data_IF_106104100867
#
_entry.id   IF_106104100867
#
_cell.length_a   1.000
_cell.length_b   1.000
_cell.length_c   1.000
_cell.angle_alpha   90.00
_cell.angle_beta   90.00
_cell.angle_gamma   90.00
#
_symmetry.space_group_name_H-M   'P 1'
#
loop_
_entity.id
_entity.type
_entity.pdbx_description
1 polymer ?
#
# COMPACT_ATOMS: atom_id res chain seq x y z
N UNK A 1 -32.15 14.85 -7.91
CA UNK A 1 -31.69 15.69 -8.88
C UNK A 1 -30.25 14.85 -8.79
N UNK A 2 -30.39 15.20 -10.88
CA UNK A 2 -29.29 14.55 -11.47
C UNK A 2 -27.64 15.91 -11.52
N UNK A 3 -27.21 15.55 -10.72
CA UNK A 3 -25.59 16.65 -11.43
C UNK A 3 -24.38 15.95 -12.42
N UNK A 4 -24.10 16.68 -12.86
CA UNK A 4 -23.48 16.66 -14.30
C UNK A 4 -21.96 16.51 -13.99
N UNK A 5 -21.04 15.35 -13.68
CA UNK A 5 -19.44 15.69 -12.76
C UNK A 5 -18.58 15.16 -13.88
N UNK A 6 -17.67 16.01 -14.19
CA UNK A 6 -16.60 15.43 -15.23
C UNK A 6 -16.20 14.69 -15.02
N UNK A 7 -15.10 14.13 -13.76
CA UNK A 7 -14.71 13.20 -13.50
C UNK A 7 -14.94 12.74 -12.17
N UNK A 8 -15.63 11.62 -11.99
CA UNK A 8 -16.10 11.07 -10.44
C UNK A 8 -15.52 10.13 -10.27
N UNK A 9 -14.29 10.04 -8.77
CA UNK A 9 -13.42 9.26 -8.29
C UNK A 9 -14.13 8.46 -7.11
N UNK A 10 -14.10 7.37 -7.43
CA UNK A 10 -14.83 6.80 -5.89
C UNK A 10 -13.91 6.18 -4.95
N UNK A 11 -13.88 6.76 -3.49
CA UNK A 11 -13.05 6.63 -2.69
C UNK A 11 -11.74 7.54 -2.18
N UNK A 12 -12.11 8.03 -0.81
CA UNK A 12 -11.27 9.42 -0.23
C UNK A 12 -9.92 8.61 -0.01
N UNK A 13 -9.57 7.53 -0.04
CA UNK A 13 -8.13 7.11 0.25
C UNK A 13 -6.88 7.68 -0.60
N UNK A 14 -5.82 7.06 0.08
CA UNK A 14 -4.81 7.42 -1.08
C UNK A 14 -4.81 7.62 -2.48
N UNK A 15 -4.99 6.60 -2.80
CA UNK A 15 -5.11 6.31 -4.48
C UNK A 15 -5.85 7.64 -4.81
N UNK A 16 -7.19 7.93 -4.76
CA UNK A 16 -8.42 8.54 -4.67
C UNK A 16 -8.23 10.16 -4.89
N UNK A 17 -7.53 10.50 -3.60
CA UNK A 17 -6.69 11.63 -3.48
C UNK A 17 -5.83 12.40 -4.88
N UNK A 18 -4.64 10.84 -4.44
CA UNK A 18 -3.55 11.22 -5.63
C UNK A 18 -4.39 11.54 -6.76
N UNK A 19 -5.11 10.25 -7.07
CA UNK A 19 -5.78 10.32 -8.75
C UNK A 19 -6.58 12.24 -8.69
N UNK A 20 -7.24 12.49 -7.70
CA UNK A 20 -7.71 13.91 -8.24
C UNK A 20 -7.11 14.73 -8.52
N UNK A 21 -5.56 14.98 -6.94
CA UNK A 21 -4.84 16.20 -7.90
C UNK A 21 -3.75 15.50 -9.27
N UNK A 22 -3.60 14.54 -9.60
CA UNK A 22 -3.22 14.47 -10.26
C UNK A 22 -4.06 15.17 -12.06
N UNK A 23 -5.21 14.87 -11.63
CA UNK A 23 -6.35 14.96 -12.60
C UNK A 23 -6.43 16.60 -12.99
N UNK A 24 -6.25 16.93 -11.23
CA UNK A 24 -6.34 18.66 -10.97
C UNK A 24 -5.41 19.41 -12.07
N UNK A 25 -3.83 18.95 -11.65
CA UNK A 25 -2.46 19.20 -12.29
C UNK A 25 -2.37 18.79 -14.13
N UNK A 26 -3.09 18.41 -14.33
CA UNK A 26 -3.66 18.11 -16.01
C UNK A 26 -4.51 19.01 -15.93
N UNK A 27 -5.46 20.09 -15.40
CA UNK A 27 -6.39 20.69 -15.80
C UNK A 27 -7.66 19.90 -16.15
N UNK A 28 -7.98 19.12 -15.39
CA UNK A 28 -9.49 18.28 -15.50
C UNK A 28 -9.81 18.32 -14.14
N UNK A 29 -11.24 18.85 -13.62
CA UNK A 29 -11.88 18.88 -13.24
C UNK A 29 -12.27 17.55 -12.15
N UNK A 30 -12.05 17.24 -11.02
CA UNK A 30 -12.42 15.43 -10.44
C UNK A 30 -13.30 16.21 -9.17
N UNK A 31 -14.16 14.95 -8.60
CA UNK A 31 -15.08 14.95 -7.63
C UNK A 31 -14.88 13.82 -6.92
N UNK A 32 -14.62 14.03 -5.45
CA UNK A 32 -14.41 12.79 -5.57
C UNK A 32 -15.63 12.36 -4.44
N UNK A 33 -16.27 10.88 -3.65
CA UNK A 33 -17.07 10.86 -2.88
C UNK A 33 -16.74 9.80 -2.18
N UNK A 34 -16.87 9.82 -0.84
CA UNK A 34 -16.18 9.06 0.21
C UNK A 34 -17.74 8.33 1.28
N UNK A 35 -17.72 7.05 1.48
CA UNK A 35 -18.74 6.62 2.37
C UNK A 35 -18.24 6.98 3.89
N UNK A 36 -17.27 7.46 3.94
CA UNK A 36 -17.30 7.57 5.48
C UNK A 36 -17.77 9.03 5.45
N UNK A 37 -18.23 9.68 7.12
CA UNK A 37 -18.48 10.70 7.36
C UNK A 37 -17.86 11.95 7.38
N UNK A 38 -16.32 11.05 7.36
CA UNK A 38 -15.29 12.12 7.59
C UNK A 38 -13.68 11.48 6.39
N UNK A 39 -13.29 12.28 6.03
CA UNK A 39 -11.94 11.48 5.27
C UNK A 39 -10.82 11.43 6.22
N UNK A 40 -10.17 10.17 6.46
CA UNK A 40 -9.37 9.62 7.40
C UNK A 40 -9.26 8.55 7.44
N UNK A 41 -8.10 7.75 7.81
CA UNK A 41 -7.73 6.76 8.10
C UNK A 41 -7.53 6.23 9.59
N UNK A 42 -7.84 4.91 10.31
CA UNK A 42 -7.09 4.46 11.12
C UNK A 42 -5.82 3.77 10.54
N UNK A 43 -4.54 4.53 10.63
CA UNK A 43 -3.42 3.72 10.82
C UNK A 43 -2.01 3.73 11.15
N UNK A 44 -1.68 2.93 10.95
CA UNK A 44 -0.39 2.72 11.78
C UNK A 44 1.02 3.11 10.26
N UNK A 45 2.61 2.61 10.43
CA UNK A 45 2.81 3.02 9.56
C UNK A 45 2.82 3.05 8.16
N UNK A 46 3.65 3.85 6.89
CA UNK A 46 3.45 3.51 5.25
C UNK A 46 4.57 3.83 5.13
N UNK A 47 5.20 3.01 4.24
CA UNK A 47 6.66 3.01 3.21
C UNK A 47 6.13 3.40 2.06
N UNK A 48 7.05 4.32 1.63
CA UNK A 48 6.84 5.03 0.11
C UNK A 48 8.77 5.40 -0.87
N UNK A 49 8.39 4.31 -1.40
CA UNK A 49 9.82 4.08 -2.29
C UNK A 49 9.76 5.32 -3.16
N UNK A 50 10.81 5.16 -3.94
CA UNK A 50 11.35 6.18 -4.87
C UNK A 50 10.24 6.06 -6.33
N UNK A 51 9.69 5.24 -6.23
CA UNK A 51 8.75 5.48 -7.87
C UNK A 51 7.40 6.11 -6.96
N UNK A 52 6.87 5.89 -5.70
CA UNK A 52 5.88 6.46 -5.42
C UNK A 52 6.23 8.39 -4.83
N UNK A 53 7.19 8.56 -4.52
CA UNK A 53 7.96 9.70 -4.38
C UNK A 53 8.01 10.61 -5.54
N UNK A 54 8.41 10.15 -6.65
CA UNK A 54 8.19 10.98 -7.99
C UNK A 54 7.15 11.48 -8.60
N UNK A 55 6.14 10.64 -8.03
CA UNK A 55 4.84 11.24 -8.32
C UNK A 55 4.53 12.48 -7.45
N UNK A 56 4.33 12.24 -6.14
CA UNK A 56 3.94 12.85 -5.29
C UNK A 56 5.18 14.14 -5.70
N UNK A 57 6.20 14.10 -5.75
CA UNK A 57 6.89 15.56 -5.76
C UNK A 57 6.62 16.36 -7.17
N UNK A 58 6.11 15.22 -8.39
CA UNK A 58 5.50 16.17 -9.66
C UNK A 58 4.05 16.93 -9.45
N UNK A 59 3.40 16.53 -8.28
CA UNK A 59 1.94 16.68 -7.49
C UNK A 59 2.50 18.25 -6.37
N UNK A 60 3.89 18.27 -6.11
CA UNK A 60 4.11 19.47 -5.32
C UNK A 60 3.63 19.10 -4.14
N UNK A 61 3.40 18.17 -3.49
CA UNK A 61 3.12 17.87 -2.33
C UNK A 61 4.49 16.72 -1.14
N UNK A 62 5.55 16.75 -2.32
CA UNK A 62 6.52 16.47 -1.58
C UNK A 62 7.61 17.15 -0.36
N UNK A 63 7.32 18.35 -0.15
CA UNK A 63 7.61 19.27 0.78
C UNK A 63 7.07 18.90 2.33
N UNK A 64 5.82 19.20 2.21
CA UNK A 64 4.80 18.81 3.12
C UNK A 64 5.27 17.54 3.74
N UNK A 65 5.19 16.64 3.15
CA UNK A 65 5.46 14.61 3.63
C UNK A 65 6.97 15.07 3.66
N UNK A 66 7.75 15.08 3.74
CA UNK A 66 9.29 15.11 4.08
C UNK A 66 9.34 15.84 5.18
N UNK A 67 8.63 16.90 5.86
CA UNK A 67 8.50 17.69 7.18
C UNK A 67 7.89 16.50 8.40
N UNK A 68 7.28 15.30 7.82
CA UNK A 68 6.44 14.39 8.70
C UNK A 68 7.16 12.91 8.64
N UNK A 69 8.21 13.02 7.77
CA UNK A 69 8.55 11.57 7.34
C UNK A 69 10.09 11.17 7.97
N UNK A 70 10.50 9.78 7.74
CA UNK A 70 11.99 9.33 8.32
C UNK A 70 12.10 9.08 6.82
N UNK A 71 13.66 9.24 6.31
CA UNK A 71 14.61 8.43 5.06
C UNK A 71 15.13 7.51 5.93
N UNK A 72 14.85 6.23 5.59
CA UNK A 72 15.11 5.42 5.91
C UNK A 72 16.99 5.18 5.84
N UNK A 73 18.01 4.75 6.08
CA UNK A 73 19.36 4.58 5.99
C UNK A 73 19.62 3.12 5.66
N UNK A 74 18.84 2.06 6.55
CA UNK A 74 18.75 0.98 6.08
C UNK A 74 17.82 -0.10 6.34
N UNK A 75 17.28 -0.63 5.25
CA UNK A 75 16.40 -2.35 5.94
C UNK A 75 17.62 -3.33 6.45
N UNK A 76 16.86 -4.01 7.02
CA UNK A 76 17.84 -5.01 7.82
C UNK A 76 17.25 -6.02 8.12
N UNK A 77 17.19 -7.55 7.49
CA UNK A 77 16.51 -8.48 7.65
C UNK A 77 17.37 -9.18 8.42
N UNK A 78 16.67 -9.85 9.62
CA UNK A 78 17.49 -10.54 10.46
C UNK A 78 16.63 -11.67 10.59
N UNK A 79 16.75 -13.19 11.43
CA UNK A 79 16.15 -14.41 11.43
C UNK A 79 15.07 -14.52 12.82
N UNK A 80 13.82 -14.29 12.93
CA UNK A 80 12.73 -14.14 14.22
C UNK A 80 12.99 -14.54 15.52
N UNK A 81 13.38 -16.45 15.03
CA UNK A 81 14.05 -16.87 16.19
C UNK A 81 15.40 -16.93 16.87
N UNK A 82 16.61 -16.62 15.92
CA UNK A 82 17.73 -17.01 16.51
C UNK A 82 18.17 -15.83 16.39
N UNK A 83 17.84 -14.59 16.22
CA UNK A 83 18.39 -13.22 15.89
C UNK A 83 19.25 -12.98 15.00
N UNK A 84 20.12 -14.00 14.28
CA UNK A 84 21.04 -13.66 12.95
C UNK A 84 20.88 -12.99 12.27
N UNK A 85 21.95 -11.62 11.85
CA UNK A 85 21.44 -10.65 10.91
C UNK A 85 21.53 -11.91 9.28
N UNK A 86 20.55 -11.88 8.26
CA UNK A 86 20.74 -12.40 7.10
C UNK A 86 21.37 -11.44 6.29
N UNK A 87 20.58 -10.13 6.21
CA UNK A 87 21.17 -9.09 4.99
C UNK A 87 20.91 -7.51 5.47
N UNK A 88 22.08 -6.55 4.35
CA UNK A 88 21.13 -5.23 4.68
C UNK A 88 21.52 -4.31 3.61
N UNK A 89 20.20 -3.74 3.47
CA UNK A 89 20.21 -2.61 1.94
C UNK A 89 20.41 -1.30 2.70
N UNK A 90 21.47 -0.58 2.21
CA UNK A 90 21.73 0.97 2.22
C UNK A 90 20.70 1.33 1.83
N UNK A 91 20.05 2.22 2.17
CA UNK A 91 19.14 3.47 1.38
C UNK A 91 19.52 4.68 1.17
N UNK A 92 21.06 4.60 1.75
CA UNK A 92 21.80 6.08 1.62
C UNK A 92 21.95 6.38 0.64
N UNK A 93 22.64 7.46 0.19
CA UNK A 93 23.55 8.38 -1.09
C UNK A 93 23.89 7.37 -2.20
N UNK A 94 24.01 5.96 -2.21
CA UNK A 94 24.30 5.08 -3.23
C UNK A 94 22.60 4.64 -3.76
N UNK A 95 21.44 4.53 -2.96
CA UNK A 95 20.58 4.48 -3.36
C UNK A 95 19.52 5.68 -3.71
N UNK A 96 19.90 6.64 -3.24
CA UNK A 96 18.95 7.89 -3.55
C UNK A 96 19.75 8.09 -5.38
N UNK A 97 20.86 8.06 -5.34
CA UNK A 97 21.70 8.04 -6.84
C UNK A 97 21.30 7.69 -7.80
N UNK A 98 20.87 6.55 -7.33
CA UNK A 98 20.55 5.04 -8.15
C UNK A 98 19.03 5.48 -8.88
N UNK A 99 17.93 6.15 -8.15
CA UNK A 99 16.28 5.97 -7.54
C UNK A 99 15.86 7.19 -7.98
N UNK A 100 16.88 8.66 -7.68
CA UNK A 100 16.78 9.79 -7.43
C UNK A 100 15.88 10.13 -5.97
N UNK A 101 15.58 9.70 -5.14
CA UNK A 101 14.91 9.80 -3.95
C UNK A 101 15.02 8.41 -3.24
N UNK A 102 14.96 8.94 -1.68
CA UNK A 102 15.35 8.18 -0.65
C UNK A 102 13.99 7.03 -0.16
N UNK A 103 14.82 6.35 0.46
CA UNK A 103 13.28 5.30 0.93
C UNK A 103 12.95 5.91 1.91
N UNK A 104 11.48 5.91 1.98
CA UNK A 104 10.85 6.90 3.32
C UNK A 104 10.00 6.38 3.76
N UNK A 105 9.66 6.45 5.19
CA UNK A 105 8.00 5.91 5.38
C UNK A 105 7.83 6.91 6.86
N UNK A 106 6.55 7.12 7.31
CA UNK A 106 5.60 8.14 8.00
C UNK A 106 4.17 7.20 8.73
N UNK A 107 3.84 7.78 8.91
CA UNK A 107 2.49 7.93 9.33
C UNK A 107 1.38 7.66 8.44
N UNK A 108 1.00 6.61 8.00
CA UNK A 108 -0.03 6.92 6.87
C UNK A 108 -1.31 7.98 7.13
N UNK A 109 -1.87 8.01 8.40
CA UNK A 109 -2.69 9.07 8.46
C UNK A 109 -2.32 10.74 8.55
N UNK A 110 -0.82 10.56 8.19
CA UNK A 110 -0.54 11.96 7.85
C UNK A 110 -0.01 12.42 6.49
N UNK A 111 -0.05 11.27 5.39
CA UNK A 111 0.09 11.29 4.14
C UNK A 111 -1.20 11.63 3.73
N UNK A 112 -2.63 10.86 4.48
CA UNK A 112 -3.66 11.22 3.75
C UNK A 112 -4.37 12.36 4.21
N UNK A 113 -3.63 13.24 5.26
CA UNK A 113 -4.30 14.34 6.07
C UNK A 113 -3.39 15.29 4.79
N UNK A 114 -1.83 15.47 4.38
CA UNK A 114 -1.24 16.57 3.31
C UNK A 114 -2.15 16.63 2.17
N UNK A 115 -2.47 14.82 1.66
CA UNK A 115 -2.77 14.66 0.73
C UNK A 115 -4.89 15.36 0.37
N UNK A 116 -5.36 15.13 1.31
CA UNK A 116 -6.70 16.24 1.78
C UNK A 116 -6.61 17.44 1.57
N UNK A 117 -5.49 17.66 2.50
CA UNK A 117 -5.18 19.43 2.20
C UNK A 117 -4.75 20.22 1.06
N UNK A 118 -4.12 19.25 0.11
CA UNK A 118 -3.70 20.06 -1.26
C UNK A 118 -4.82 19.60 -1.83
N UNK A 119 -5.68 18.44 -1.79
CA UNK A 119 -6.94 18.11 -2.89
C UNK A 119 -8.28 19.57 -2.03
N UNK A 120 -8.08 19.80 -1.09
CA UNK A 120 -9.21 21.43 -0.54
C UNK A 120 -8.53 22.34 -0.71
N UNK A 121 -7.49 22.70 -1.13
CA UNK A 121 -6.66 23.89 -1.93
C UNK A 121 -6.72 24.20 -3.30
N UNK A 122 -7.24 23.30 -3.97
CA UNK A 122 -7.52 23.06 -5.40
C UNK A 122 -8.78 23.41 -5.81
N UNK A 123 -9.49 24.48 -6.43
CA UNK A 123 -10.91 24.82 -6.81
C UNK A 123 -10.96 23.70 -7.67
N UNK A 124 -10.21 22.88 -8.53
CA UNK A 124 -10.62 21.96 -9.69
C UNK A 124 -11.18 20.58 -8.89
N UNK A 125 -11.03 20.49 -7.64
CA UNK A 125 -11.40 19.37 -6.98
C UNK A 125 -12.80 19.50 -5.56
N UNK A 126 -13.81 18.90 -5.70
CA UNK A 126 -15.15 18.47 -5.35
C UNK A 126 -14.51 17.39 -4.20
N UNK A 127 -15.12 17.81 -2.68
CA UNK A 127 -14.80 16.36 -1.72
C UNK A 127 -15.98 16.69 -1.01
N UNK A 128 -16.79 15.31 -0.80
CA UNK A 128 -17.70 14.96 -0.78
C UNK A 128 -17.83 13.34 0.33
N UNK A 129 -17.79 13.74 1.54
CA UNK A 129 -18.41 12.67 2.22
C UNK A 129 -19.91 12.13 2.57
N UNK A 130 -20.04 10.76 3.18
CA UNK A 130 -21.48 10.36 3.23
C UNK A 130 -21.78 9.85 2.29
N UNK A 131 -21.35 9.80 1.49
CA UNK A 131 -22.07 9.19 -0.11
C UNK A 131 -21.53 7.81 -0.71
N UNK A 132 -22.30 6.91 0.02
CA UNK A 132 -22.17 5.49 -0.79
C UNK A 132 -22.60 5.04 -1.97
N UNK A 133 -22.01 4.51 -2.65
CA UNK A 133 -22.19 4.24 -4.02
C UNK A 133 -22.51 3.00 -4.05
N UNK A 134 -23.82 2.76 -4.00
CA UNK A 134 -24.50 1.29 -5.04
C UNK A 134 -24.50 0.61 -5.53
N UNK A 135 -24.41 1.63 -7.00
CA UNK A 135 -24.68 1.07 -8.53
C UNK A 135 -24.03 2.00 -9.39
N UNK A 136 -23.33 1.68 -10.14
CA UNK A 136 -22.60 1.89 -11.07
C UNK A 136 -23.31 1.82 -12.43
N UNK A 137 -23.44 2.22 -13.87
CA UNK A 137 -23.95 1.79 -15.22
C UNK A 137 -22.82 2.84 -16.26
N UNK A 138 -22.97 2.16 -17.18
CA UNK A 138 -22.85 2.77 -18.22
C UNK A 138 -23.58 2.63 -19.78
N UNK A 139 -24.16 4.15 -20.48
CA UNK A 139 -24.90 3.43 -21.49
C UNK A 139 -24.02 3.63 -22.47
N UNK A 140 -22.91 3.95 -23.05
CA UNK A 140 -22.24 4.13 -24.05
C UNK A 140 -21.75 5.88 -24.27
N UNK A 141 -22.36 6.77 -23.64
CA UNK A 141 -22.08 8.04 -23.88
C UNK A 141 -22.11 8.78 -22.44
N UNK A 142 -22.90 8.29 -21.02
CA UNK A 142 -22.56 8.83 -20.02
C UNK A 142 -22.51 7.46 -18.67
N UNK A 143 -21.57 7.54 -18.11
CA UNK A 143 -21.43 6.71 -16.61
C UNK A 143 -22.46 7.39 -15.35
N UNK A 144 -23.05 6.56 -15.12
CA UNK A 144 -24.06 6.73 -14.14
C UNK A 144 -23.77 6.19 -12.56
N UNK A 145 -23.82 6.99 -11.80
CA UNK A 145 -23.49 6.88 -10.49
C UNK A 145 -24.81 6.58 -9.51
N UNK A 146 -25.27 5.74 -8.61
CA UNK A 146 -26.35 6.26 -7.60
C UNK A 146 -25.94 5.96 -6.72
N UNK A 147 -26.30 6.10 -5.56
CA UNK A 147 -25.80 6.20 -3.94
C UNK A 147 -26.98 5.90 -3.10
N UNK A 148 -26.46 5.20 -2.15
CA UNK A 148 -27.58 4.73 -1.43
C UNK A 148 -28.62 5.80 -0.57
N UNK A 149 -28.79 7.17 -0.48
CA UNK A 149 -29.78 7.91 -0.37
C UNK A 149 -30.52 8.20 -1.98
N UNK A 150 -30.70 7.65 -2.26
CA UNK A 150 -31.46 7.96 -3.63
C UNK A 150 -30.39 8.69 -5.08
N UNK A 151 -29.90 9.76 -4.69
CA UNK A 151 -29.06 10.41 -4.89
C UNK A 151 -28.44 9.80 -6.23
N UNK A 152 -28.31 10.21 -7.87
CA UNK A 152 -27.64 9.79 -8.81
C UNK A 152 -26.71 11.02 -9.25
N UNK A 153 -25.32 10.45 -10.10
CA UNK A 153 -24.53 11.56 -10.72
C UNK A 153 -24.42 10.72 -11.98
N UNK A 154 -24.57 12.17 -13.28
CA UNK A 154 -24.05 11.53 -14.68
C UNK A 154 -22.95 11.68 -14.34
N UNK A 155 -21.67 11.44 -14.80
CA UNK A 155 -20.33 11.44 -14.96
C UNK A 155 -20.05 11.26 -16.70
N UNK A 156 -18.88 12.54 -16.94
CA UNK A 156 -18.10 11.92 -17.88
C UNK A 156 -16.70 10.82 -18.09
N UNK A 157 -16.47 10.46 -16.77
CA UNK A 157 -15.48 9.50 -16.17
C UNK A 157 -15.95 8.89 -14.42
N UNK A 158 -15.62 8.14 -14.88
CA UNK A 158 -15.55 6.97 -13.27
C UNK A 158 -14.90 6.23 -12.69
N UNK A 159 -14.02 6.92 -12.07
CA UNK A 159 -12.47 5.96 -11.55
C UNK A 159 -13.05 5.57 -10.21
N UNK A 160 -12.81 4.15 -10.00
CA UNK A 160 -13.25 3.40 -8.57
C UNK A 160 -11.97 2.98 -7.86
N UNK A 161 -11.65 3.74 -6.93
CA UNK A 161 -10.57 3.64 -6.20
C UNK A 161 -11.01 3.13 -4.68
N UNK A 162 -12.10 2.76 -4.84
CA UNK A 162 -13.17 2.27 -3.59
C UNK A 162 -12.30 1.03 -2.36
N UNK A 163 -11.39 0.85 -2.86
CA UNK A 163 -10.40 -0.34 -2.25
C UNK A 163 -10.63 -1.72 -2.69
N UNK A 164 -10.09 -2.59 -1.65
CA UNK A 164 -10.35 -4.21 -1.47
C UNK A 164 -11.68 -4.51 -1.62
N UNK A 165 -12.48 -4.44 -1.21
CA UNK A 165 -14.13 -3.98 -1.17
C UNK A 165 -14.68 -3.43 -2.31
N UNK A 166 -14.02 -2.80 -3.74
CA UNK A 166 -14.39 -2.13 -4.30
C UNK A 166 -16.28 -2.82 -5.05
N UNK A 167 -17.25 -2.38 -4.74
CA UNK A 167 -18.33 -1.59 -5.56
C UNK A 167 -17.80 -1.55 -6.97
N UNK A 168 -17.67 -0.37 -7.40
CA UNK A 168 -16.80 -0.58 -8.91
C UNK A 168 -16.46 -1.55 -9.83
N UNK A 169 -15.14 -2.78 -8.72
CA UNK A 169 -14.87 -4.16 -9.21
C UNK A 169 -16.09 -4.85 -9.38
N UNK A 170 -17.09 -4.67 -9.13
CA UNK A 170 -18.23 -5.99 -9.66
C UNK A 170 -18.54 -6.11 -11.06
N UNK A 171 -18.17 -4.30 -11.62
CA UNK A 171 -18.99 -4.82 -13.15
C UNK A 171 -18.06 -5.52 -13.68
N UNK A 172 -17.19 -5.85 -13.45
CA UNK A 172 -15.65 -6.43 -14.13
C UNK A 172 -15.44 -7.38 -13.84
N UNK A 173 -15.75 -7.79 -12.43
CA UNK A 173 -15.73 -9.35 -12.31
C UNK A 173 -16.24 -9.59 -10.67
N UNK A 174 -16.75 -10.99 -10.93
CA UNK A 174 -17.31 -11.38 -9.62
C UNK A 174 -16.58 -12.12 -8.80
N UNK A 175 -15.35 -12.39 -8.89
CA UNK A 175 -13.96 -12.75 -7.84
C UNK A 175 -14.40 -11.95 -6.25
N UNK A 176 -13.84 -12.84 -5.73
CA UNK A 176 -13.74 -12.19 -4.06
C UNK A 176 -12.21 -12.68 -3.66
N UNK A 177 -12.26 -10.89 -2.69
CA UNK A 177 -11.06 -11.30 -1.81
C UNK A 177 -10.62 -12.67 -1.53
N UNK A 178 -9.24 -13.21 -1.51
CA UNK A 178 -8.75 -14.48 -0.96
C UNK A 178 -8.01 -14.33 0.25
N UNK A 179 -8.89 -14.91 1.43
CA UNK A 179 -8.27 -14.67 2.52
C UNK A 179 -6.43 -15.26 2.23
N UNK A 180 -5.58 -15.00 3.08
CA UNK A 180 -4.42 -15.45 2.83
C UNK A 180 -4.29 -16.00 4.43
N UNK A 181 -4.79 -16.37 5.28
CA UNK A 181 -4.59 -16.97 6.26
C UNK A 181 -3.69 -16.69 7.36
N UNK A 182 -3.14 -15.73 6.89
CA UNK A 182 -2.36 -14.77 8.01
C UNK A 182 -3.19 -13.62 8.53
N UNK A 183 -2.77 -13.38 9.68
CA UNK A 183 -3.16 -11.78 10.59
C UNK A 183 -2.19 -11.26 10.90
N UNK A 184 -2.32 -9.68 10.66
CA UNK A 184 -1.53 -8.87 11.15
C UNK A 184 -1.95 -8.12 12.78
N UNK A 185 -1.13 -7.94 13.50
CA UNK A 185 -1.28 -6.95 14.77
C UNK A 185 -0.20 -5.86 14.43
N UNK A 186 -0.81 -4.76 14.59
CA UNK A 186 0.08 -3.70 14.41
C UNK A 186 -0.29 -2.15 15.15
N UNK A 187 0.74 -1.20 15.47
CA UNK A 187 0.57 -0.19 16.16
C UNK A 187 1.84 0.69 16.48
N UNK A 188 1.76 2.04 16.30
CA UNK A 188 2.71 3.05 16.46
C UNK A 188 2.91 2.95 18.28
N UNK A 189 4.18 3.50 18.43
CA UNK A 189 4.45 3.60 20.33
C UNK A 189 5.69 4.54 20.14
N UNK A 190 5.31 5.57 21.51
CA UNK A 190 6.38 6.43 21.49
C UNK A 190 8.04 5.84 21.31
N UNK A 191 8.96 5.98 20.79
CA UNK A 191 10.02 5.52 19.98
C UNK A 191 10.92 5.25 21.75
N UNK A 192 10.56 6.28 22.84
CA UNK A 192 11.41 5.99 23.56
C UNK A 192 11.00 4.56 24.76
N UNK A 193 9.89 4.22 24.26
CA UNK A 193 8.90 3.26 25.26
C UNK A 193 10.02 1.45 24.42
N UNK A 194 10.56 1.59 23.15
CA UNK A 194 11.14 0.89 22.37
C UNK A 194 12.11 0.29 22.75
N UNK A 195 12.50 -1.09 23.29
CA UNK A 195 14.18 -1.06 23.40
C UNK A 195 14.88 -1.41 21.83
N UNK A 196 15.44 -0.45 21.46
CA UNK A 196 16.23 -0.55 19.94
C UNK A 196 16.82 -1.71 19.72
N UNK A 197 16.40 -2.77 18.64
CA UNK A 197 17.12 -4.00 18.51
C UNK A 197 18.23 -3.87 17.65
N UNK A 198 19.04 -4.92 18.09
CA UNK A 198 20.54 -4.96 16.98
C UNK A 198 20.24 -5.12 16.19
N UNK A 199 21.39 -4.99 15.46
CA UNK A 199 21.44 -5.19 13.65
C UNK A 199 22.12 -6.50 13.38
N UNK A 200 22.70 -7.32 14.26
CA UNK A 200 22.85 -8.73 14.63
C UNK A 200 24.20 -8.28 15.32
N UNK A 201 25.50 -8.97 15.72
CA UNK A 201 26.62 -8.89 16.98
C UNK A 201 26.45 -7.62 17.33
N UNK A 202 25.44 -7.70 18.20
CA UNK A 202 25.19 -6.53 19.14
C UNK A 202 25.60 -5.35 18.77
N UNK A 203 25.60 -5.23 17.63
CA UNK A 203 25.67 -3.51 17.08
C UNK A 203 23.83 -3.20 17.15
N UNK A 204 23.47 -1.83 17.64
CA UNK A 204 22.24 -1.62 17.91
C UNK A 204 21.66 -1.09 16.57
N UNK A 205 20.42 -0.92 16.39
CA UNK A 205 20.15 -0.55 14.87
C UNK A 205 19.78 0.99 15.02
N UNK A 206 20.18 1.62 14.42
CA UNK A 206 20.14 3.16 13.90
C UNK A 206 18.66 3.77 14.08
N UNK A 207 18.95 4.89 14.49
CA UNK A 207 17.23 5.73 14.45
C UNK A 207 16.57 6.03 13.20
N UNK A 208 17.22 5.61 12.49
CA UNK A 208 16.61 5.45 11.02
C UNK A 208 17.03 4.16 10.38
N UNK A 209 16.60 3.14 10.88
CA UNK A 209 16.91 1.83 10.54
C UNK A 209 14.82 1.24 10.45
N UNK A 210 15.16 0.76 9.61
CA UNK A 210 13.77 -0.66 9.55
C UNK A 210 14.78 -1.84 9.68
N UNK A 211 13.90 -2.69 10.64
CA UNK A 211 14.25 -3.96 11.14
C UNK A 211 12.90 -4.89 10.55
N UNK A 212 13.07 -6.19 9.74
CA UNK A 212 12.33 -6.71 9.50
C UNK A 212 12.80 -8.59 10.09
N UNK A 213 12.32 -9.40 10.84
CA UNK A 213 12.62 -10.28 11.00
C UNK A 213 11.41 -10.93 10.61
N UNK A 214 12.29 -11.91 10.21
CA UNK A 214 11.05 -13.44 9.41
C UNK A 214 11.63 -15.13 9.83
N UNK A 215 10.64 -15.17 9.49
CA UNK A 215 11.12 -17.11 10.37
C UNK A 215 9.69 -17.64 10.01
N UNK A 216 10.02 -19.03 9.85
CA UNK A 216 8.68 -19.88 9.93
C UNK A 216 7.21 -19.20 10.62
N UNK A 217 6.52 -19.16 9.79
CA UNK A 217 4.70 -18.73 9.09
C UNK A 217 4.83 -17.57 10.31
N UNK A 218 5.46 -16.19 10.31
CA UNK A 218 5.77 -15.01 11.02
C UNK A 218 6.83 -14.18 10.37
N UNK A 219 6.59 -13.04 10.90
CA UNK A 219 7.71 -11.78 10.52
C UNK A 219 6.88 -10.95 10.83
N UNK A 220 7.98 -9.95 11.91
CA UNK A 220 8.05 -8.88 12.40
C UNK A 220 8.68 -7.40 11.57
N UNK A 221 8.11 -6.47 11.27
CA UNK A 221 7.91 -4.89 11.06
C UNK A 221 8.70 -4.16 11.45
N UNK A 222 9.49 -3.47 11.76
CA UNK A 222 9.99 -2.52 12.81
C UNK A 222 10.83 -1.34 12.19
N UNK A 223 10.06 0.19 12.02
CA UNK A 223 10.71 1.34 11.96
C UNK A 223 10.42 2.67 12.44
N UNK A 224 11.14 3.50 12.31
CA UNK A 224 10.48 4.98 13.12
C UNK A 224 9.73 5.70 12.04
N UNK A 225 8.71 6.70 12.64
CA UNK A 225 7.57 7.07 12.02
C UNK A 225 7.43 8.46 13.02
N UNK A 226 7.24 9.82 12.09
CA UNK A 226 6.92 11.31 12.77
C UNK A 226 7.89 11.25 13.18
N UNK A 227 9.02 11.84 12.56
CA UNK A 227 10.52 11.91 12.58
C UNK A 227 11.32 11.54 14.00
N UNK A 228 11.29 10.34 13.80
CA UNK A 228 11.78 8.80 15.04
C UNK A 228 10.74 9.55 16.41
N UNK A 229 9.76 10.40 16.34
CA UNK A 229 8.84 10.58 18.06
C UNK A 229 8.06 9.12 18.15
N UNK A 230 7.07 8.45 16.94
CA UNK A 230 6.88 6.89 17.04
C UNK A 230 7.56 6.22 16.53
N UNK A 231 7.42 4.45 17.10
CA UNK A 231 7.80 3.40 16.61
C UNK A 231 7.02 2.68 16.13
N UNK A 232 6.87 2.17 14.89
CA UNK A 232 5.95 1.39 14.14
C UNK A 232 5.90 -0.10 14.12
N UNK A 233 5.31 -0.79 14.29
CA UNK A 233 5.37 -2.59 14.65
C UNK A 233 4.22 -2.94 14.16
N UNK A 234 4.78 -4.28 12.94
CA UNK A 234 3.54 -4.81 12.40
C UNK A 234 4.18 -6.29 12.71
N UNK A 235 3.90 -7.24 13.48
CA UNK A 235 3.64 -8.96 13.60
C UNK A 235 2.72 -9.27 12.98
N UNK A 236 2.94 -9.87 12.11
CA UNK A 236 2.35 -10.88 11.05
C UNK A 236 2.41 -12.58 11.45
N UNK A 237 1.75 -13.41 11.28
CA UNK A 237 1.42 -14.61 11.55
C UNK A 237 0.33 -15.23 10.85
N UNK A 238 0.74 -16.63 10.00
CA UNK A 238 -0.54 -17.44 9.98
C UNK A 238 -1.09 -18.05 11.42
N UNK A 239 -2.59 -18.05 10.69
CA UNK A 239 -3.36 -18.73 12.15
C UNK A 239 -3.60 -20.17 12.07
N UNK A 240 -3.08 -20.88 12.86
CA UNK A 240 -3.79 -22.43 12.56
C UNK A 240 -5.31 -22.88 13.17
N UNK A 241 -5.58 -22.10 13.72
CA UNK A 241 -7.14 -22.42 13.66
C UNK A 241 -8.16 -21.66 12.93
N UNK A 242 -7.21 -21.13 11.36
CA UNK A 242 -8.34 -20.45 10.90
C UNK A 242 -8.64 -21.72 9.95
N UNK A 243 -10.46 -21.68 9.69
CA UNK A 243 -10.83 -22.50 8.85
C UNK A 243 -12.08 -21.61 7.65
N UNK A 244 -12.18 -22.01 6.68
CA UNK A 244 -13.34 -21.60 5.94
C UNK A 244 -14.91 -20.81 6.08
N UNK A 245 -15.03 -21.88 7.61
CA UNK A 245 -16.14 -21.34 8.18
C UNK A 245 -16.08 -20.62 9.32
N UNK A 246 -14.90 -20.42 9.32
CA UNK A 246 -14.46 -19.48 10.86
C UNK A 246 -14.17 -17.82 10.62
N UNK A 247 -13.89 -17.72 9.32
CA UNK A 247 -13.01 -16.65 8.41
C UNK A 247 -13.88 -15.48 9.06
N UNK A 248 -15.25 -15.55 8.98
CA UNK A 248 -15.71 -14.07 9.29
C UNK A 248 -16.02 -13.73 10.70
N UNK A 249 -15.58 -15.53 11.80
CA UNK A 249 -15.65 -15.13 13.01
C UNK A 249 -14.23 -14.32 13.42
N UNK A 250 -14.18 -14.09 14.88
CA UNK A 250 -13.48 -13.55 16.19
C UNK A 250 -12.50 -14.91 16.60
N UNK A 251 -12.67 -16.31 16.39
CA UNK A 251 -12.28 -17.27 16.64
C UNK A 251 -10.57 -17.51 16.37
N UNK A 252 -10.57 -17.49 15.18
CA UNK A 252 -9.03 -17.53 15.12
C UNK A 252 -8.41 -15.83 14.17
N UNK A 253 -6.88 -16.02 14.94
CA UNK A 253 -5.63 -15.20 15.00
C UNK A 253 -6.24 -14.14 15.71
N UNK A 254 -6.14 -15.06 16.83
CA UNK A 254 -6.19 -14.01 18.52
C UNK A 254 -4.96 -13.59 18.96
N UNK A 255 -4.97 -12.52 20.15
CA UNK A 255 -3.87 -12.34 20.56
C UNK A 255 -3.33 -13.97 21.37
N UNK A 256 -4.16 -14.38 21.97
CA UNK A 256 -3.16 -15.64 22.42
C UNK A 256 -2.43 -16.66 21.14
N UNK A 257 -2.94 -16.72 20.03
CA UNK A 257 -2.13 -17.19 18.73
C UNK A 257 -0.99 -16.49 18.29
N UNK A 258 -1.05 -14.74 18.70
CA UNK A 258 0.19 -14.10 18.39
C UNK A 258 0.76 -14.33 19.33
N UNK A 259 0.76 -14.61 20.63
CA UNK A 259 1.49 -14.94 21.76
C UNK A 259 2.53 -16.18 21.38
N UNK A 260 1.67 -17.08 20.70
CA UNK A 260 2.34 -18.27 20.90
C UNK A 260 2.77 -18.75 19.25
N UNK A 261 2.73 -17.98 18.41
CA UNK A 261 3.10 -17.91 17.29
C UNK A 261 4.60 -17.23 17.21
N UNK A 262 4.90 -16.06 18.40
CA UNK A 262 6.35 -15.70 18.21
C UNK A 262 7.17 -16.12 19.98
N UNK A 263 6.48 -16.90 20.68
CA UNK A 263 6.83 -17.68 21.53
C UNK A 263 8.32 -18.15 21.44
N UNK A 264 8.69 -18.65 20.04
CA UNK A 264 9.71 -19.61 19.70
C UNK A 264 11.10 -18.36 19.38
N UNK A 265 10.37 -17.27 19.58
CA UNK A 265 11.07 -16.03 18.60
C UNK A 265 12.32 -14.91 19.84
N UNK A 266 13.38 -14.95 19.15
CA UNK A 266 14.45 -14.51 20.17
C UNK A 266 14.21 -13.00 20.97
N UNK A 267 14.81 -12.69 22.08
CA UNK A 267 13.95 -11.79 23.22
C UNK A 267 13.54 -10.43 22.33
N UNK A 268 14.53 -9.49 21.69
CA UNK A 268 14.17 -8.56 20.76
C UNK A 268 12.67 -8.76 20.13
N UNK A 269 12.84 -9.73 19.52
CA UNK A 269 11.31 -10.02 18.92
C UNK A 269 10.09 -10.27 19.98
N UNK A 270 10.08 -11.16 20.62
CA UNK A 270 9.24 -11.03 21.80
C UNK A 270 8.62 -9.55 22.27
N UNK A 271 10.10 -8.58 22.84
CA UNK A 271 9.71 -8.02 23.73
C UNK A 271 8.94 -6.78 22.44
N UNK A 272 9.40 -6.72 21.38
CA UNK A 272 8.58 -5.83 20.32
C UNK A 272 7.14 -6.15 20.01
N UNK A 273 6.86 -7.57 20.08
CA UNK A 273 5.15 -7.93 19.55
C UNK A 273 4.69 -8.00 21.23
N UNK A 274 5.53 -7.96 22.51
CA UNK A 274 4.57 -7.78 23.61
C UNK A 274 4.57 -6.22 23.92
N UNK A 275 4.69 -5.33 23.59
CA UNK A 275 4.52 -4.12 23.05
C UNK A 275 2.75 -3.49 22.08
N UNK A 276 2.48 -4.39 21.46
CA UNK A 276 2.00 -4.43 20.42
C UNK A 276 0.57 -4.37 20.83
N UNK A 277 -0.79 -3.30 20.51
CA UNK A 277 -1.80 -3.24 20.81
C UNK A 277 -2.85 -4.54 20.42
N UNK A 278 -3.44 -5.63 21.12
CA UNK A 278 -4.47 -6.68 21.13
C UNK A 278 -5.93 -6.25 20.54
N UNK A 279 -6.09 -4.72 20.51
CA UNK A 279 -7.38 -4.24 20.11
C UNK A 279 -7.94 -4.49 19.11
N UNK A 280 -7.37 -5.08 18.00
CA UNK A 280 -7.46 -5.38 16.46
C UNK A 280 -6.50 -5.68 15.41
N UNK A 281 -7.17 -6.99 15.19
CA UNK A 281 -6.10 -7.54 13.98
C UNK A 281 -6.65 -7.22 12.42
N UNK A 282 -6.04 -7.02 11.87
CA UNK A 282 -5.99 -7.14 10.24
C UNK A 282 -6.01 -8.35 9.66
N UNK A 283 -6.73 -9.28 9.13
CA UNK A 283 -7.21 -10.21 7.92
C UNK A 283 -6.22 -10.01 6.80
N UNK A 284 -5.35 -10.25 6.38
CA UNK A 284 -4.51 -10.23 4.96
C UNK A 284 -5.14 -10.99 3.75
N UNK A 285 -5.64 -10.02 2.81
CA UNK A 285 -6.46 -10.29 1.73
C UNK A 285 -5.78 -10.04 0.85
N UNK A 286 -5.97 -10.48 -0.29
CA UNK A 286 -5.63 -10.18 -1.67
C UNK A 286 -6.85 -11.02 -2.76
N UNK A 287 -6.40 -10.43 -4.25
CA UNK A 287 -7.35 -10.95 -5.20
C UNK A 287 -6.26 -11.17 -5.95
N UNK A 288 -6.97 -12.33 -7.23
CA UNK A 288 -6.00 -12.53 -8.56
C UNK A 288 -5.75 -11.18 -9.52
N UNK A 289 -5.11 -11.03 -10.16
CA UNK A 289 -4.74 -10.02 -11.28
C UNK A 289 -5.48 -10.05 -11.65
N UNK A 290 -6.72 -9.26 -11.97
CA UNK A 290 -7.74 -8.84 -13.73
C UNK A 290 -6.71 -8.22 -15.16
N UNK A 291 -7.07 -8.79 -15.76
CA UNK A 291 -6.90 -8.73 -16.94
C UNK A 291 -7.51 -7.44 -17.85
N UNK A 292 -8.66 -6.71 -17.33
CA UNK A 292 -9.73 -5.74 -17.78
C UNK A 292 -9.99 -5.20 -16.34
N UNK A 293 -9.65 -4.11 -16.63
CA UNK A 293 -9.65 -2.65 -15.53
C UNK A 293 -11.01 -1.74 -15.48
N UNK A 294 -11.28 -1.51 -16.94
CA UNK A 294 -12.16 -0.79 -17.70
C UNK A 294 -13.46 -1.09 -18.43
N UNK A 295 -14.71 -0.25 -18.33
CA UNK A 295 -15.27 -1.26 -19.33
C UNK A 295 -16.66 0.56 -19.57
N UNK A 296 -16.47 0.86 -20.37
CA UNK A 296 -16.61 2.26 -21.18
C UNK A 296 -16.05 3.37 -20.46
N UNK A 297 -16.65 4.44 -19.93
CA UNK A 297 -16.25 5.46 -18.83
C UNK A 297 -16.14 5.06 -17.86
N UNK A 298 -15.73 3.95 -16.89
CA UNK A 298 -15.29 3.66 -15.93
C UNK A 298 -14.22 2.61 -15.93
N UNK A 299 -13.14 3.44 -14.73
CA UNK A 299 -11.96 2.23 -14.44
C UNK A 299 -11.95 1.96 -13.22
N UNK A 300 -10.78 1.27 -12.85
CA UNK A 300 -10.60 1.04 -11.33
C UNK A 300 -8.99 1.57 -11.35
N UNK A 301 -8.82 2.32 -9.96
CA UNK A 301 -7.37 2.58 -8.89
C UNK A 301 -6.83 1.97 -8.40
N UNK A 302 -5.87 1.70 -7.78
CA UNK A 302 -5.22 0.87 -6.63
C UNK A 302 -5.86 -0.33 -6.34
N UNK A 303 -6.25 -0.28 -5.11
CA UNK A 303 -6.60 -1.89 -4.31
C UNK A 303 -7.68 -2.49 -4.97
N UNK A 304 -8.67 -1.48 -5.46
CA UNK A 304 -9.91 -1.91 -6.18
C UNK A 304 -9.84 -2.89 -7.75
N UNK A 305 -8.45 -2.50 -8.14
CA UNK A 305 -8.21 -3.01 -9.26
C UNK A 305 -6.79 -4.12 -9.29
N UNK A 306 -6.05 -3.69 -7.88
CA UNK A 306 -4.88 -4.77 -7.83
C UNK A 306 -4.88 -4.94 -6.59
N UNK A 307 -5.31 -5.28 -5.56
CA UNK A 307 -4.78 -5.14 -3.51
C UNK A 307 -4.42 -6.49 -3.60
N UNK A 308 -2.70 -6.28 -2.89
CA UNK A 308 -1.56 -7.16 -2.38
C UNK A 308 -1.60 -7.43 -1.37
N UNK A 309 -1.01 -8.44 -0.91
CA UNK A 309 0.14 -8.63 0.04
C UNK A 309 1.46 -8.03 0.73
N UNK A 310 1.49 -7.59 1.63
CA UNK A 310 2.22 -6.55 1.83
C UNK A 310 3.92 -6.22 1.90
N UNK A 311 3.96 -7.69 1.26
CA UNK A 311 5.58 -8.21 1.39
C UNK A 311 6.43 -7.55 0.72
N UNK A 312 6.16 -6.41 -0.14
CA UNK A 312 7.33 -5.43 -0.80
C UNK A 312 6.64 -4.15 -0.93
N UNK A 313 5.53 -3.88 0.77
CA UNK A 313 5.51 -2.24 0.56
C UNK A 313 4.68 -1.50 -0.44
N UNK A 314 4.54 -1.93 -1.37
CA UNK A 314 4.05 -1.68 -2.94
C UNK A 314 2.53 -1.16 -2.78
N UNK A 315 1.45 -1.64 -2.20
CA UNK A 315 0.16 -1.17 -2.37
C UNK A 315 -0.42 0.08 -2.52
N UNK A 316 0.03 0.72 -1.76
CA UNK A 316 -0.27 2.88 -1.62
C UNK A 316 0.79 3.27 -3.19
N UNK A 317 2.36 2.78 -3.08
CA UNK A 317 3.31 3.25 -4.41
C UNK A 317 2.76 2.57 -5.58
N UNK A 318 2.15 1.64 -6.13
CA UNK A 318 1.33 1.55 -7.20
C UNK A 318 -0.04 2.11 -7.64
N UNK A 319 -0.96 2.60 -6.12
CA UNK A 319 -2.20 3.73 -6.30
C UNK A 319 -1.91 4.59 -6.85
N UNK A 320 -0.34 5.71 -6.21
CA UNK A 320 0.16 7.08 -6.40
C UNK A 320 0.77 6.68 -8.00
N UNK A 321 1.50 5.63 -7.78
CA UNK A 321 1.83 5.08 -9.55
C UNK A 321 0.34 5.54 -10.93
N UNK A 322 -0.32 4.59 -10.29
CA UNK A 322 -1.85 4.93 -11.09
C UNK A 322 -2.21 5.90 -11.42
N UNK A 323 -2.15 6.85 -10.12
CA UNK A 323 -2.68 8.37 -10.52
C UNK A 323 -1.78 9.10 -11.38
N UNK A 324 -0.45 9.25 -11.42
CA UNK A 324 -0.19 9.52 -12.54
C UNK A 324 -0.16 8.78 -13.87
N UNK A 325 0.00 7.71 -13.86
CA UNK A 325 -0.50 7.23 -15.56
C UNK A 325 -1.82 7.69 -15.89
N UNK A 326 -2.48 7.67 -14.88
CA UNK A 326 -4.05 8.09 -15.30
C UNK A 326 -4.36 10.12 -15.76
N UNK A 327 -3.49 10.22 -14.80
CA UNK A 327 -3.53 11.89 -15.58
C UNK A 327 -2.57 11.68 -17.06
N UNK A 328 -1.48 11.65 -17.11
CA UNK A 328 -0.46 11.47 -17.99
C UNK A 328 -2.02 10.73 -19.86
N UNK A 329 -2.41 9.88 -19.14
CA UNK A 329 -3.16 9.61 -20.20
C UNK A 329 -4.57 10.27 -20.76
N UNK A 330 -5.04 11.06 -19.42
CA UNK A 330 -5.84 12.17 -19.92
C UNK A 330 -5.47 12.92 -20.43
N UNK A 331 -4.40 13.53 -20.16
CA UNK A 331 -3.45 15.06 -21.02
C UNK A 331 -3.44 14.14 -22.64
N UNK A 332 -2.76 13.23 -22.48
CA UNK A 332 -2.53 12.30 -23.77
C UNK A 332 -3.78 12.64 -24.86
N UNK A 333 -4.85 11.51 -24.90
CA UNK A 333 -6.14 12.34 -25.38
C UNK A 333 -7.28 13.21 -24.93
N UNK A 334 -6.79 14.35 -24.49
CA UNK A 334 -7.54 15.49 -24.55
C UNK A 334 -9.08 15.26 -23.57
N UNK A 335 -8.67 14.62 -22.56
CA UNK A 335 -9.84 14.21 -21.55
C UNK A 335 -11.08 13.10 -22.41
N UNK A 336 -10.77 12.42 -23.08
CA UNK A 336 -10.95 11.35 -23.88
C UNK A 336 -10.92 10.21 -22.94
N UNK A 337 -12.08 9.80 -21.87
CA UNK A 337 -12.40 8.65 -20.92
C UNK A 337 -11.62 7.52 -21.35
N UNK A 338 -12.57 6.80 -22.61
CA UNK A 338 -12.50 5.80 -23.06
C UNK A 338 -11.25 5.29 -23.70
N UNK A 339 -10.68 6.07 -24.75
CA UNK A 339 -9.22 6.12 -24.87
C UNK A 339 -8.33 6.03 -23.71
N UNK A 340 -8.11 7.00 -22.83
CA UNK A 340 -7.60 7.18 -21.87
C UNK A 340 -7.62 6.05 -20.96
N UNK A 341 -8.69 5.39 -20.75
CA UNK A 341 -9.08 4.34 -19.59
C UNK A 341 -8.31 3.19 -20.26
N UNK A 342 -8.25 2.78 -21.60
CA UNK A 342 -7.93 1.43 -22.47
C UNK A 342 -6.53 1.84 -21.96
N UNK A 343 -5.81 3.07 -22.50
CA UNK A 343 -4.46 2.97 -22.80
C UNK A 343 -3.69 3.47 -21.26
N UNK A 344 -4.44 3.34 -19.91
CA UNK A 344 -3.94 3.42 -18.72
C UNK A 344 -3.83 1.91 -18.14
N UNK A 345 -4.85 1.36 -18.43
CA UNK A 345 -4.69 0.08 -17.88
C UNK A 345 -3.88 -0.84 -18.59
N UNK A 346 -3.77 -0.79 -20.07
CA UNK A 346 -2.51 -1.44 -21.06
C UNK A 346 -1.04 -1.37 -20.61
N UNK A 347 -0.78 -0.26 -19.62
CA UNK A 347 0.72 0.16 -18.86
C UNK A 347 0.15 -0.20 -17.74
N UNK A 348 -0.74 -0.23 -17.06
CA UNK A 348 -0.70 -0.41 -15.39
C UNK A 348 -0.97 -2.45 -14.90
N UNK A 349 -2.24 -2.60 -15.77
CA UNK A 349 -2.34 -3.72 -15.70
C UNK A 349 -0.78 -5.22 -15.71
N UNK A 350 0.05 -5.28 -16.42
CA UNK A 350 0.93 -5.81 -16.50
C UNK A 350 2.38 -5.25 -15.34
N UNK A 351 2.58 -4.18 -14.97
CA UNK A 351 3.43 -3.94 -13.74
C UNK A 351 2.59 -4.45 -12.67
N UNK A 352 1.30 -4.10 -12.35
CA UNK A 352 0.87 -4.29 -10.97
C UNK A 352 0.67 -5.87 -11.06
N UNK A 353 0.53 -6.81 -11.68
CA UNK A 353 0.24 -8.04 -12.29
C UNK A 353 1.79 -8.66 -11.64
N UNK A 354 2.85 -8.28 -11.71
CA UNK A 354 4.06 -8.83 -11.69
C UNK A 354 4.32 -8.54 -10.12
N UNK A 355 4.01 -7.70 -9.28
CA UNK A 355 4.12 -6.59 -8.16
C UNK A 355 3.48 -7.87 -7.11
N UNK A 356 1.91 -8.10 -7.67
CA UNK A 356 0.90 -8.65 -6.63
C UNK A 356 1.40 -10.46 -6.64
N UNK A 357 1.91 -10.54 -7.56
CA UNK A 357 2.21 -11.80 -7.92
C UNK A 357 4.13 -12.10 -7.07
N UNK A 358 4.54 -11.49 -7.37
CA UNK A 358 5.94 -11.13 -6.46
C UNK A 358 6.06 -11.04 -5.18
N UNK A 359 5.23 -10.23 -4.60
CA UNK A 359 4.61 -9.85 -3.56
C UNK A 359 3.73 -11.23 -2.47
N UNK A 360 3.43 -12.08 -3.29
CA UNK A 360 3.14 -13.49 -2.93
C UNK A 360 4.21 -14.73 -2.50
N UNK A 361 4.86 -14.56 -3.62
CA UNK A 361 6.08 -15.35 -3.83
C UNK A 361 7.11 -14.68 -2.54
N UNK A 362 7.31 -13.09 -2.84
CA UNK A 362 7.98 -13.11 -1.38
C UNK A 362 7.62 -13.46 0.51
N UNK A 363 6.24 -13.45 0.14
CA UNK A 363 5.55 -13.93 1.50
C UNK A 363 5.64 -15.28 1.41
N UNK A 364 5.94 -16.20 0.71
CA UNK A 364 5.70 -17.00 1.06
C UNK A 364 7.81 -17.84 1.29
N UNK A 365 8.51 -17.02 0.59
CA UNK A 365 9.75 -17.46 0.79
C UNK A 365 10.25 -16.71 2.12
N UNK A 366 9.37 -15.73 2.88
CA UNK A 366 9.93 -15.16 4.50
C UNK A 366 9.21 -16.07 5.17
N UNK A 367 8.01 -16.69 5.13
CA UNK A 367 7.31 -17.57 6.02
C UNK A 367 7.15 -19.47 5.67
N UNK A 368 8.34 -19.91 5.01
CA UNK A 368 8.37 -21.44 4.65
C UNK A 368 9.36 -21.31 6.08
N UNK A 369 8.60 -22.98 6.19
CA UNK A 369 9.46 -23.42 7.26
C UNK A 369 9.53 -24.98 6.99
N UNK A 370 9.84 -25.29 5.58
CA UNK A 370 10.42 -26.41 5.06
C UNK A 370 12.08 -26.40 5.12
N UNK A 371 13.07 -27.23 4.74
CA UNK A 371 14.39 -27.76 5.16
C UNK A 371 15.29 -27.09 4.02
N UNK A 372 14.43 -26.56 3.24
CA UNK A 372 15.24 -26.14 1.60
C UNK A 372 15.05 -24.86 1.43
N UNK A 373 13.82 -24.08 1.37
CA UNK A 373 13.73 -22.70 1.25
C UNK A 373 14.54 -21.78 2.08
N UNK A 374 14.34 -21.75 3.47
CA UNK A 374 15.10 -21.30 4.19
C UNK A 374 16.90 -21.11 4.23
N UNK A 375 17.35 -22.11 4.22
CA UNK A 375 18.77 -22.62 3.83
C UNK A 375 19.27 -21.41 2.56
N UNK A 376 18.66 -21.61 1.45
CA UNK A 376 18.83 -21.20 0.17
C UNK A 376 18.42 -19.43 0.11
N UNK A 377 17.31 -19.15 0.70
CA UNK A 377 17.27 -18.23 1.18
C UNK A 377 18.15 -17.25 1.95
N UNK A 378 18.92 -17.92 3.24
CA UNK A 378 19.85 -17.84 3.67
C UNK A 378 20.94 -17.65 3.50
N UNK A 379 21.76 -18.43 2.27
CA UNK A 379 22.44 -18.49 1.69
C UNK A 379 22.93 -17.39 0.54
N UNK A 380 21.59 -16.92 -0.20
CA UNK A 380 22.02 -15.62 -1.37
C UNK A 380 21.67 -14.51 -0.16
N UNK A 381 20.78 -14.32 0.66
CA UNK A 381 20.80 -12.73 0.99
C UNK A 381 22.53 -12.56 1.61
N UNK A 382 22.91 -13.55 2.36
CA UNK A 382 24.13 -13.50 3.34
C UNK A 382 25.03 -13.40 2.12
N UNK A 383 24.70 -13.12 0.83
CA UNK A 383 26.25 -13.26 -0.37
C UNK A 383 25.54 -11.75 -1.05
N UNK A 384 24.90 -11.08 -0.40
CA UNK A 384 24.15 -9.58 -0.89
C UNK A 384 25.06 -8.66 -0.75
N UNK A 385 25.56 -7.60 -1.60
CA UNK A 385 26.42 -6.40 -0.78
C UNK A 385 25.11 -5.55 -0.77
N UNK A 386 25.45 -4.45 0.72
CA UNK A 386 24.30 -3.75 0.67
C UNK A 386 23.85 -2.77 0.12
N UNK A 387 24.95 -2.50 -0.86
CA UNK A 387 24.50 -1.61 -2.21
C UNK A 387 24.31 -2.20 -3.36
N UNK A 388 24.16 -3.83 -3.66
CA UNK A 388 23.46 -4.10 -4.79
C UNK A 388 21.86 -3.81 -4.41
N UNK A 389 21.50 -3.36 -5.85
CA UNK A 389 20.50 -2.61 -5.82
C UNK A 389 19.48 -3.50 -6.77
N UNK A 390 19.74 -4.86 -7.61
CA UNK A 390 19.98 -5.14 -9.06
C UNK A 390 18.30 -5.90 -9.16
N UNK A 391 18.05 -6.51 -7.95
CA UNK A 391 16.82 -6.91 -7.79
C UNK A 391 15.57 -5.95 -7.19
N UNK A 392 15.93 -4.70 -6.96
CA UNK A 392 15.32 -3.89 -6.65
C UNK A 392 15.28 -2.58 -7.97
N UNK A 393 15.32 -2.78 -8.80
CA UNK A 393 15.23 -2.06 -10.02
C UNK A 393 14.26 -2.14 -10.69
N UNK A 394 13.71 -3.27 -10.73
CA UNK A 394 12.30 -3.54 -11.46
C UNK A 394 11.46 -2.66 -10.81
N UNK A 395 11.59 -2.87 -9.72
CA UNK A 395 10.46 -2.48 -9.02
C UNK A 395 10.57 -0.62 -8.37
N UNK A 396 11.80 -0.15 -8.69
CA UNK A 396 12.04 1.32 -8.04
C UNK A 396 12.52 2.35 -9.68
N UNK A 397 13.06 1.71 -10.34
CA UNK A 397 13.05 2.40 -11.73
C UNK A 397 12.05 3.18 -12.10
N UNK A 398 12.24 4.51 -13.11
CA UNK A 398 11.14 5.22 -14.09
C UNK A 398 10.95 4.28 -14.79
N UNK A 399 9.86 3.94 -14.77
CA UNK A 399 9.24 3.06 -16.25
C UNK A 399 8.97 3.30 -17.24
N UNK A 400 8.84 4.71 -17.22
CA UNK A 400 8.08 5.81 -17.91
C UNK A 400 9.30 6.32 -19.33
N UNK A 401 10.83 6.23 -18.97
CA UNK A 401 12.15 6.33 -19.82
C UNK A 401 11.93 5.13 -20.62
N UNK A 402 11.39 3.87 -20.41
CA UNK A 402 11.39 2.71 -20.78
C UNK A 402 10.59 2.17 -22.42
N UNK A 403 9.39 3.15 -22.51
CA UNK A 403 8.48 3.14 -23.43
C UNK A 403 8.94 4.36 -25.01
#
# INVERSE_FOLDING_TARGET
MTADVPVLIIGGGIGGMTAALALARAGFTAHIVERSPEFGEIGAGIQLAPNALRVLDGLGVLPELAELAVHLRHLVLMHAETGRHLTTVDFGEPFERRYGYPYTVMHRGDLLTVLHQACRADDRITLEASRDVTELSDDGGTARVRFADGASYECGAVVGADGLWSTARTLLSADRPVCQEFVAYRGALPARDVAMPTRGNGVPAGPDDEIIWIGPGKHLVQYPIRRGELYNQVAVFGSRSYSRESELTDRWGTPAELDQAFAPCCDPVRAGVALISRDRRWVMYDREPLDNWTTGRITLLGDAAHPMVQYLAQGACQAIEDAGCLARQFTRYDGDATKAFASYQAERIPRTALIQRSARIWGQIWHDDGPVIPLLRDRILAQRGPDDYTDLDWLYHDQTEAS
#
